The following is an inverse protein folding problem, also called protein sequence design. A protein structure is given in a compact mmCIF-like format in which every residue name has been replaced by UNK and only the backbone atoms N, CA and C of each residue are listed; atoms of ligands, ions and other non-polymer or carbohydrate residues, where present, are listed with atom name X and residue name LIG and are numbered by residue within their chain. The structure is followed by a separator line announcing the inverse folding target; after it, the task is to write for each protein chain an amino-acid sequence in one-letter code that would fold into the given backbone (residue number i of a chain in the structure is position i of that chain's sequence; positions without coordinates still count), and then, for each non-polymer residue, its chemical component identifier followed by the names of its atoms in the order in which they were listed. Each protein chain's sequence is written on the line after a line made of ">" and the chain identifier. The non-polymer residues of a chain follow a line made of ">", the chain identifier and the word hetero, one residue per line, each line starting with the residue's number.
data_IF_653987268032
#
_entry.id   IF_653987268032
#
_cell.length_a   1.000
_cell.length_b   1.000
_cell.length_c   1.000
_cell.angle_alpha   90.00
_cell.angle_beta   90.00
_cell.angle_gamma   90.00
#
_symmetry.space_group_name_H-M   'P 1'
#
loop_
_entity.id
_entity.type
_entity.pdbx_description
1 polymer ?
#
# COMPACT_ATOMS: atom_id res chain seq x y z
N UNK A 1 -7.64 37.76 -44.31
CA UNK A 1 -6.96 38.24 -43.47
C UNK A 1 -7.03 37.80 -42.12
N UNK A 2 -8.60 37.28 -41.70
CA UNK A 2 -9.27 37.01 -40.61
C UNK A 2 -9.51 35.33 -40.51
N UNK A 3 -8.58 34.51 -41.18
CA UNK A 3 -8.36 33.01 -41.63
C UNK A 3 -7.06 32.93 -41.35
N UNK A 4 -5.43 33.69 -41.87
CA UNK A 4 -5.10 33.55 -40.98
C UNK A 4 -4.50 34.06 -39.85
N UNK A 5 -5.14 34.63 -39.02
CA UNK A 5 -5.25 35.08 -37.88
C UNK A 5 -5.81 33.97 -36.50
N UNK A 6 -6.49 33.68 -37.14
CA UNK A 6 -7.36 31.87 -36.69
C UNK A 6 -6.09 30.70 -36.89
N UNK A 7 -6.07 30.88 -38.24
CA UNK A 7 -4.60 29.57 -38.16
C UNK A 7 -3.60 29.90 -37.15
N UNK A 8 -3.03 31.25 -37.22
CA UNK A 8 -2.09 31.08 -35.93
C UNK A 8 -2.58 31.13 -34.85
N UNK A 9 -3.99 31.75 -34.12
CA UNK A 9 -3.96 31.68 -32.65
C UNK A 9 -4.03 29.95 -32.78
N UNK A 10 -4.43 28.70 -33.70
CA UNK A 10 -4.67 27.35 -33.31
C UNK A 10 -3.44 27.16 -33.57
N UNK A 11 -2.40 27.26 -33.90
CA UNK A 11 -1.25 26.58 -33.72
C UNK A 11 -0.46 27.18 -32.70
N UNK A 12 -0.59 28.37 -32.04
CA UNK A 12 0.03 28.25 -31.04
C UNK A 12 -0.62 28.13 -29.75
N UNK A 13 -2.03 27.27 -29.97
CA UNK A 13 -2.50 26.46 -28.54
C UNK A 13 -2.09 25.26 -28.93
N UNK A 14 -1.44 24.98 -29.61
CA UNK A 14 -1.03 23.49 -30.58
C UNK A 14 0.14 23.68 -29.64
N UNK A 15 1.06 24.53 -29.66
CA UNK A 15 2.58 24.36 -29.10
C UNK A 15 2.34 24.12 -27.48
N UNK A 16 1.33 24.78 -26.65
CA UNK A 16 1.45 24.70 -25.98
C UNK A 16 0.94 23.38 -25.12
N UNK A 17 -0.03 23.10 -25.62
CA UNK A 17 -0.02 21.48 -25.42
C UNK A 17 0.90 20.58 -25.58
N UNK A 18 1.96 20.61 -26.41
CA UNK A 18 3.48 19.74 -26.57
C UNK A 18 4.08 19.85 -26.06
N UNK A 19 4.13 21.29 -24.88
CA UNK A 19 5.61 21.53 -24.37
C UNK A 19 5.52 20.88 -23.13
N UNK A 20 4.06 19.77 -22.60
CA UNK A 20 3.75 19.71 -21.22
C UNK A 20 4.06 18.39 -20.87
N UNK A 21 5.35 17.96 -21.54
CA UNK A 21 6.06 16.59 -21.21
C UNK A 21 6.65 16.68 -20.15
N UNK A 22 7.05 16.57 -18.82
CA UNK A 22 7.58 16.78 -17.69
C UNK A 22 8.33 14.63 -17.67
N UNK A 23 9.55 14.67 -18.07
CA UNK A 23 10.61 13.98 -18.01
C UNK A 23 10.78 13.54 -16.44
N UNK A 24 9.96 13.03 -15.92
CA UNK A 24 10.23 12.44 -14.51
C UNK A 24 11.36 11.61 -14.35
N UNK A 25 12.00 12.57 -12.82
CA UNK A 25 13.54 11.79 -12.52
C UNK A 25 12.92 10.09 -11.94
N UNK A 26 13.92 8.91 -12.40
CA UNK A 26 13.30 7.58 -12.06
C UNK A 26 13.71 7.25 -10.34
N UNK A 27 12.54 6.60 -9.63
CA UNK A 27 13.39 5.44 -8.83
C UNK A 27 14.31 5.01 -8.91
N UNK A 28 15.36 4.84 -9.03
CA UNK A 28 16.82 4.12 -8.83
C UNK A 28 17.05 2.88 -7.75
N UNK A 29 17.19 2.39 -8.37
CA UNK A 29 17.51 0.72 -7.18
C UNK A 29 19.49 0.91 -7.74
N UNK A 30 20.11 1.09 -6.83
CA UNK A 30 21.62 0.71 -6.64
C UNK A 30 22.36 -0.61 -5.68
N UNK A 31 22.65 -1.63 -6.24
CA UNK A 31 22.98 -2.73 -5.62
C UNK A 31 24.32 -2.25 -4.41
N UNK A 32 24.50 -2.78 -3.24
CA UNK A 32 25.49 -2.08 -2.79
C UNK A 32 26.51 -3.13 -2.85
N UNK A 33 27.56 -2.45 -2.88
CA UNK A 33 29.10 -3.23 -3.22
C UNK A 33 29.72 -3.91 -1.94
N UNK A 34 29.13 -3.40 -0.61
CA UNK A 34 29.37 -3.67 0.71
C UNK A 34 27.64 -3.73 1.49
N UNK A 35 27.61 -5.35 2.20
CA UNK A 35 26.76 -4.98 2.98
C UNK A 35 27.13 -4.58 4.24
N UNK A 36 25.45 -3.40 4.71
CA UNK A 36 25.79 -2.96 5.57
C UNK A 36 24.57 -3.15 6.94
N UNK A 37 25.66 -3.08 8.22
CA UNK A 37 25.07 -3.26 9.30
C UNK A 37 23.95 -3.14 10.00
N UNK A 38 23.21 -1.91 9.06
CA UNK A 38 22.41 -0.66 9.53
C UNK A 38 21.69 -0.21 8.58
N UNK A 39 20.22 -0.10 8.32
CA UNK A 39 19.55 0.34 7.32
C UNK A 39 18.99 1.74 8.35
N UNK A 40 19.11 2.69 6.71
CA UNK A 40 19.51 3.96 7.25
C UNK A 40 18.27 4.93 6.11
N UNK A 41 17.32 5.97 6.90
CA UNK A 41 16.31 6.72 5.42
C UNK A 41 16.97 7.90 5.51
N UNK A 42 17.57 8.54 4.69
CA UNK A 42 17.71 10.47 5.04
C UNK A 42 17.34 10.77 3.48
N UNK A 43 17.18 12.20 3.47
CA UNK A 43 16.87 13.26 2.57
C UNK A 43 18.42 13.79 2.06
N UNK A 44 18.40 13.62 0.53
CA UNK A 44 19.57 13.97 0.06
C UNK A 44 18.51 14.66 -1.74
N UNK A 45 19.70 15.71 -1.94
CA UNK A 45 19.28 16.87 -2.89
C UNK A 45 20.02 16.35 -4.00
N UNK A 46 19.44 15.72 -5.12
CA UNK A 46 20.33 15.23 -6.15
C UNK A 46 20.20 16.22 -7.75
N UNK A 47 21.19 16.72 -8.11
CA UNK A 47 21.10 17.58 -9.56
C UNK A 47 20.57 16.94 -10.64
N UNK A 48 19.13 16.68 -11.13
CA UNK A 48 19.19 16.26 -12.40
C UNK A 48 19.07 16.94 -13.39
N UNK A 49 19.70 16.74 -14.50
CA UNK A 49 19.75 17.59 -15.84
C UNK A 49 19.50 19.27 -15.70
N UNK A 50 19.79 20.08 -14.93
CA UNK A 50 19.86 21.37 -13.77
C UNK A 50 19.25 21.45 -13.04
N UNK A 51 18.11 20.31 -12.90
CA UNK A 51 17.26 20.61 -11.78
C UNK A 51 17.73 19.80 -10.27
N UNK A 52 17.45 20.61 -9.37
CA UNK A 52 17.22 20.57 -8.20
C UNK A 52 16.21 19.53 -7.45
N UNK A 53 16.33 17.98 -7.50
CA UNK A 53 15.43 17.21 -7.18
C UNK A 53 15.16 16.82 -5.71
N UNK A 54 14.41 16.34 -4.70
CA UNK A 54 14.47 15.94 -3.53
C UNK A 54 14.74 14.90 -3.51
N UNK A 55 15.46 13.91 -3.13
CA UNK A 55 15.28 12.44 -2.87
C UNK A 55 15.44 11.79 -2.12
N UNK A 56 14.47 11.01 -1.36
CA UNK A 56 14.37 9.72 -0.04
C UNK A 56 15.34 8.85 -0.42
N UNK A 57 16.44 8.37 0.25
CA UNK A 57 17.62 7.62 -0.06
C UNK A 57 16.77 6.74 1.14
N UNK A 58 17.11 5.06 0.49
CA UNK A 58 16.21 4.53 2.10
C UNK A 58 18.27 2.82 1.67
N UNK A 59 19.08 3.15 2.33
CA UNK A 59 20.21 1.93 2.36
C UNK A 59 19.26 1.21 3.31
N UNK A 60 19.58 -0.04 2.18
CA UNK A 60 18.46 -1.45 2.76
C UNK A 60 20.26 -2.09 3.47
N UNK A 61 20.13 -3.55 3.10
CA UNK A 61 21.06 -4.38 3.37
C UNK A 61 21.76 -4.43 2.26
N UNK A 62 21.48 -4.77 0.99
CA UNK A 62 21.82 -5.25 -0.46
C UNK A 62 22.46 -4.00 -1.21
N UNK A 63 21.14 -3.26 -0.92
CA UNK A 63 20.87 -2.02 -2.32
C UNK A 63 20.69 -0.24 -1.44
N UNK A 64 20.60 0.31 -2.49
CA UNK A 64 20.18 1.55 -1.85
C UNK A 64 19.26 1.74 -2.96
N UNK A 65 17.79 2.20 -2.41
CA UNK A 65 16.50 2.72 -3.23
C UNK A 65 16.33 3.93 -2.39
N UNK A 66 16.27 5.03 -4.15
CA UNK A 66 16.42 6.48 -4.23
C UNK A 66 15.07 6.43 -4.82
N UNK A 67 14.10 7.34 -3.97
CA UNK A 67 12.95 7.52 -4.43
C UNK A 67 12.76 9.32 -4.64
N UNK A 68 12.36 9.66 -5.57
CA UNK A 68 12.19 11.32 -5.97
C UNK A 68 10.89 11.52 -5.28
N UNK A 69 10.64 12.49 -4.40
CA UNK A 69 9.38 13.26 -4.02
C UNK A 69 8.45 13.93 -5.23
N UNK A 70 9.15 13.98 -6.19
CA UNK A 70 8.20 14.24 -7.33
C UNK A 70 7.33 12.96 -8.17
N UNK A 71 7.56 11.97 -7.71
CA UNK A 71 7.18 10.77 -7.94
C UNK A 71 6.04 10.21 -7.45
N UNK A 72 5.99 10.39 -6.13
CA UNK A 72 5.30 10.11 -5.01
C UNK A 72 4.79 11.24 -4.35
N UNK A 73 3.43 11.89 -5.01
CA UNK A 73 2.85 12.88 -4.57
C UNK A 73 2.27 13.35 -2.99
N UNK A 74 2.01 11.81 -2.97
CA UNK A 74 1.28 11.39 -1.27
C UNK A 74 2.61 12.08 -0.17
N UNK A 75 3.91 11.28 -0.83
CA UNK A 75 4.80 11.63 0.27
C UNK A 75 5.22 13.05 0.38
N UNK A 76 5.21 13.57 -0.88
CA UNK A 76 5.63 15.00 -0.72
C UNK A 76 4.56 16.12 0.03
N UNK A 77 3.13 15.86 -0.32
CA UNK A 77 2.19 16.36 0.65
C UNK A 77 2.29 15.79 1.91
N UNK A 78 2.97 14.62 2.42
CA UNK A 78 2.65 14.73 4.01
C UNK A 78 3.99 15.33 4.70
N UNK A 79 4.94 15.05 3.57
CA UNK A 79 6.08 15.68 4.22
C UNK A 79 5.83 17.75 4.30
N UNK A 80 5.31 17.80 3.54
CA UNK A 80 5.27 19.44 3.39
C UNK A 80 3.75 20.00 4.49
N UNK A 81 3.59 18.87 5.31
CA UNK A 81 2.58 19.34 6.84
C UNK A 81 3.76 18.95 7.53
N UNK A 82 4.81 18.68 7.83
CA UNK A 82 5.73 18.45 9.03
C UNK A 82 6.81 19.27 8.93
N UNK A 83 6.97 20.44 10.62
CA UNK A 83 7.52 21.24 10.69
C UNK A 83 9.00 20.71 10.54
N UNK A 84 9.16 19.36 10.77
CA UNK A 84 10.64 18.73 10.69
C UNK A 84 10.40 17.26 9.91
N UNK A 85 10.60 17.76 8.62
CA UNK A 85 10.57 16.75 7.40
C UNK A 85 11.39 15.57 7.69
N UNK A 86 12.97 16.07 7.87
CA UNK A 86 13.67 14.86 8.16
C UNK A 86 13.63 14.27 9.40
N UNK A 87 12.85 14.54 10.70
CA UNK A 87 12.70 13.31 11.34
C UNK A 87 10.97 12.24 10.96
N UNK A 88 10.28 13.13 10.22
CA UNK A 88 9.80 12.47 9.20
C UNK A 88 9.73 11.31 8.69
N UNK A 89 10.93 11.55 7.84
CA UNK A 89 11.68 11.25 6.99
C UNK A 89 12.38 9.58 7.71
N UNK A 90 12.82 10.15 8.47
CA UNK A 90 13.78 8.53 9.71
C UNK A 90 12.86 8.01 10.12
N UNK A 91 11.41 8.53 10.27
CA UNK A 91 10.20 7.60 10.52
C UNK A 91 10.18 6.61 9.62
N UNK A 92 9.90 6.62 8.24
CA UNK A 92 9.68 5.64 7.08
C UNK A 92 10.83 4.34 6.93
N UNK A 93 9.95 3.85 6.63
CA UNK A 93 10.47 1.98 6.16
C UNK A 93 10.39 1.54 4.90
N UNK A 94 11.39 1.11 4.27
CA UNK A 94 11.11 0.21 3.13
C UNK A 94 11.30 -0.70 3.10
N UNK A 95 10.57 -1.67 2.89
CA UNK A 95 11.04 -3.40 3.11
C UNK A 95 10.74 -3.84 1.67
N UNK A 96 11.42 -4.92 1.09
CA UNK A 96 11.33 -5.58 -0.40
C UNK A 96 10.45 -6.60 -0.14
N UNK A 97 9.52 -6.83 -1.05
CA UNK A 97 9.17 -8.13 -1.25
C UNK A 97 9.67 -8.46 -2.67
N UNK A 98 9.93 -9.95 -2.44
CA UNK A 98 11.13 -10.26 -3.32
C UNK A 98 10.09 -11.25 -4.35
N UNK A 99 9.89 -11.27 -5.86
CA UNK A 99 9.00 -12.08 -6.43
C UNK A 99 10.08 -12.72 -7.60
N UNK A 100 9.64 -13.54 -8.51
CA UNK A 100 10.68 -14.44 -9.23
C UNK A 100 11.43 -13.49 -10.16
N UNK A 101 10.91 -12.22 -10.63
CA UNK A 101 11.17 -11.85 -11.51
C UNK A 101 11.34 -9.75 -11.70
N UNK A 102 11.17 -9.62 -10.33
CA UNK A 102 11.03 -8.12 -9.89
C UNK A 102 11.03 -8.16 -8.93
N UNK A 103 11.12 -6.52 -8.33
CA UNK A 103 10.91 -6.57 -6.44
C UNK A 103 10.07 -5.73 -6.17
N UNK A 104 8.85 -5.63 -5.44
CA UNK A 104 8.22 -4.72 -4.68
C UNK A 104 8.56 -4.07 -3.79
N UNK A 105 8.29 -3.03 -3.37
CA UNK A 105 8.43 -2.52 -1.98
C UNK A 105 7.41 -2.10 -1.28
N UNK A 106 7.21 -2.36 0.30
CA UNK A 106 6.10 -1.23 0.98
C UNK A 106 6.74 -0.27 1.37
N UNK A 107 6.50 0.75 1.07
CA UNK A 107 7.35 2.01 2.38
C UNK A 107 5.41 2.51 2.82
N UNK A 108 6.32 2.21 4.34
CA UNK A 108 5.47 2.52 4.87
C UNK A 108 5.76 3.87 5.60
N UNK A 109 5.00 4.90 5.99
CA UNK A 109 5.18 6.28 6.13
C UNK A 109 3.94 6.32 7.28
N UNK A 110 3.50 7.67 8.12
CA UNK A 110 2.96 8.28 9.27
C UNK A 110 2.96 7.89 10.26
N UNK A 111 3.78 6.83 10.47
CA UNK A 111 3.55 5.88 11.67
C UNK A 111 3.29 6.69 13.29
N UNK A 112 2.10 6.31 13.43
CA UNK A 112 1.89 6.62 15.11
C UNK A 112 1.86 4.95 15.88
N UNK A 113 2.53 4.66 17.18
CA UNK A 113 2.58 4.10 17.63
C UNK A 113 3.19 2.34 16.68
N UNK A 114 2.08 1.41 16.41
CA UNK A 114 1.63 0.59 15.61
C UNK A 114 1.04 0.47 14.47
N UNK A 115 0.31 1.72 14.32
CA UNK A 115 -0.15 2.20 12.74
C UNK A 115 0.43 3.01 11.51
N UNK A 116 0.43 2.73 10.78
CA UNK A 116 0.87 3.42 9.15
C UNK A 116 0.07 3.83 8.24
N UNK A 117 0.35 4.59 7.58
CA UNK A 117 0.05 4.03 6.01
C UNK A 117 1.25 3.50 5.28
N UNK A 118 0.59 2.84 4.06
CA UNK A 118 1.63 2.15 3.44
C UNK A 118 1.40 1.89 1.91
N UNK A 119 2.44 2.39 0.88
CA UNK A 119 2.79 2.33 -0.57
C UNK A 119 2.99 1.06 -1.29
N UNK A 120 2.55 0.66 -1.94
CA UNK A 120 2.89 -0.50 -2.90
C UNK A 120 3.50 0.13 -3.76
N UNK A 121 5.44 -0.05 -3.95
CA UNK A 121 6.11 0.51 -5.09
C UNK A 121 6.83 -0.54 -6.06
N UNK A 122 6.26 -0.40 -6.97
CA UNK A 122 7.23 -1.00 -8.61
C UNK A 122 8.38 0.00 -9.20
N UNK A 123 9.59 -0.52 -8.45
CA UNK A 123 10.70 0.41 -8.85
C UNK A 123 10.82 0.17 -10.55
N UNK A 124 10.74 -0.93 -10.99
CA UNK A 124 11.03 -1.49 -12.34
C UNK A 124 10.00 -0.43 -13.18
N UNK A 125 9.07 -0.54 -12.59
CA UNK A 125 7.31 0.66 -13.78
C UNK A 125 7.52 1.83 -13.27
N UNK A 126 8.33 2.20 -12.51
CA UNK A 126 8.01 3.57 -11.62
C UNK A 126 6.44 3.95 -10.79
N UNK A 127 5.95 3.29 -10.49
CA UNK A 127 4.60 3.39 -10.43
C UNK A 127 4.44 3.05 -9.00
N UNK A 128 3.52 3.59 -7.89
CA UNK A 128 3.07 3.44 -6.81
C UNK A 128 1.39 3.55 -6.35
N UNK A 129 1.24 2.77 -5.59
CA UNK A 129 -0.56 2.93 -4.92
C UNK A 129 -0.32 2.80 -3.66
N UNK A 130 -1.53 3.95 -3.03
CA UNK A 130 -1.43 3.80 -1.30
C UNK A 130 -2.41 2.38 -1.59
N UNK A 131 -1.89 1.54 -0.30
CA UNK A 131 -2.60 0.45 -0.20
C UNK A 131 -3.79 0.27 1.17
N UNK A 132 -2.83 1.13 2.19
CA UNK A 132 -3.79 1.57 2.89
C UNK A 132 -3.40 2.55 3.98
N UNK A 133 -4.50 3.40 5.30
CA UNK A 133 -4.29 4.82 5.82
C UNK A 133 -4.15 4.73 6.91
N UNK A 134 -2.91 4.72 8.12
CA UNK A 134 -3.15 4.87 9.67
C UNK A 134 -3.57 3.84 10.20
N UNK A 135 -3.39 2.42 9.27
CA UNK A 135 -3.79 1.20 10.31
C UNK A 135 -2.66 0.20 10.40
N UNK A 136 -2.76 -1.03 11.20
CA UNK A 136 -1.75 -1.77 11.55
C UNK A 136 -1.56 -2.92 10.43
N UNK A 137 -0.77 -3.03 9.77
CA UNK A 137 -0.47 -4.61 8.74
C UNK A 137 -0.21 -5.21 9.64
N UNK A 138 -1.13 -6.69 9.31
CA UNK A 138 -0.49 -7.89 10.30
C UNK A 138 0.21 -8.40 9.72
N UNK A 139 -0.03 -8.70 8.43
CA UNK A 139 1.10 -9.24 7.27
C UNK A 139 0.50 -9.25 6.08
N UNK A 140 1.40 -9.54 5.37
CA UNK A 140 1.01 -9.66 3.28
C UNK A 140 1.56 -11.04 3.72
N UNK A 141 0.61 -12.19 2.47
CA UNK A 141 1.17 -13.47 1.72
C UNK A 141 1.07 -13.03 0.55
N UNK A 142 2.35 -13.83 -0.59
CA UNK A 142 2.58 -13.90 -1.78
C UNK A 142 1.48 -15.27 -2.12
N UNK A 143 0.42 -14.82 -2.05
CA UNK A 143 -0.93 -16.08 -2.74
C UNK A 143 -0.22 -16.97 -3.88
N UNK A 144 0.69 -16.05 -4.91
CA UNK A 144 1.06 -16.68 -6.46
C UNK A 144 1.64 -15.63 -7.24
N UNK A 145 2.62 -15.66 -8.17
CA UNK A 145 3.48 -14.74 -8.47
C UNK A 145 3.04 -13.50 -8.85
N UNK A 146 1.67 -13.83 -9.05
CA UNK A 146 1.17 -12.38 -9.83
C UNK A 146 0.38 -12.02 -8.58
N UNK A 147 0.00 -12.24 -7.21
CA UNK A 147 -0.80 -11.89 -6.52
C UNK A 147 -0.66 -11.79 -4.73
N UNK A 148 -0.73 -10.35 -4.15
CA UNK A 148 -0.43 -10.39 -3.29
C UNK A 148 -1.91 -10.08 -2.31
N UNK A 149 -1.68 -10.49 -0.97
CA UNK A 149 -2.36 -10.20 -0.08
C UNK A 149 -2.23 -9.90 1.09
N UNK A 150 -2.88 -8.93 1.59
CA UNK A 150 -2.54 -7.78 2.96
C UNK A 150 -3.71 -8.46 3.68
N UNK A 151 -3.47 -8.43 5.31
CA UNK A 151 -4.25 -8.56 6.13
C UNK A 151 -3.54 -6.45 6.94
N UNK A 152 -4.65 -6.37 7.12
CA UNK A 152 -4.68 -5.20 8.10
C UNK A 152 -5.79 -5.07 9.36
N UNK A 153 -5.58 -4.16 10.09
CA UNK A 153 -5.88 -4.02 11.48
C UNK A 153 -6.26 -2.92 11.96
N UNK A 154 -7.67 -2.68 12.50
CA UNK A 154 -7.73 -1.49 13.56
C UNK A 154 -8.49 -1.62 14.75
N UNK A 155 -7.88 -1.29 15.57
CA UNK A 155 -8.43 -1.35 16.76
C UNK A 155 -9.61 -0.08 17.27
N UNK A 156 -10.72 -0.87 17.60
CA UNK A 156 -12.11 -0.21 17.68
C UNK A 156 -12.07 0.36 19.46
N UNK A 157 -12.29 1.78 19.45
CA UNK A 157 -12.22 1.58 20.80
C UNK A 157 -13.38 0.70 22.12
N UNK A 158 -14.41 1.10 21.63
CA UNK A 158 -15.91 0.01 21.94
C UNK A 158 -15.74 -1.27 22.06
N UNK A 159 -15.09 -1.94 21.28
CA UNK A 159 -14.77 -3.42 21.37
C UNK A 159 -13.05 -3.83 21.74
N UNK A 160 -12.95 -5.07 22.20
CA UNK A 160 -11.99 -5.25 22.86
C UNK A 160 -11.26 -6.28 21.87
N UNK A 161 -11.76 -6.33 20.45
CA UNK A 161 -11.05 -7.06 19.02
C UNK A 161 -10.65 -5.79 18.38
N UNK A 162 -9.53 -6.04 16.99
CA UNK A 162 -9.20 -5.59 16.13
C UNK A 162 -10.16 -5.81 15.32
N UNK A 163 -10.53 -5.41 14.26
CA UNK A 163 -11.60 -5.39 12.82
C UNK A 163 -10.12 -5.32 11.86
N UNK A 164 -10.66 -6.10 10.81
CA UNK A 164 -9.51 -6.59 9.73
C UNK A 164 -10.58 -6.28 8.74
N UNK A 165 -9.08 -5.81 7.90
CA UNK A 165 -9.73 -5.85 6.23
C UNK A 165 -8.35 -6.24 5.37
N UNK A 166 -8.92 -6.90 4.36
CA UNK A 166 -8.40 -8.24 3.53
C UNK A 166 -8.19 -7.67 1.96
N UNK A 167 -7.12 -7.52 1.41
CA UNK A 167 -7.03 -6.17 0.09
C UNK A 167 -5.86 -7.30 -1.07
N UNK A 168 -6.50 -7.92 -1.95
CA UNK A 168 -5.70 -8.39 -2.84
C UNK A 168 -5.15 -7.52 -3.72
N UNK A 169 -3.97 -7.60 -4.22
CA UNK A 169 -3.51 -6.70 -5.22
C UNK A 169 -2.40 -7.69 -6.38
N UNK A 170 -3.21 -7.06 -7.71
CA UNK A 170 -1.93 -7.78 -8.88
C UNK A 170 -0.93 -7.02 -9.20
N UNK A 171 0.22 -7.89 -8.54
CA UNK A 171 1.99 -7.28 -8.72
C UNK A 171 2.43 -7.01 -9.98
N UNK A 172 2.29 -6.94 -10.95
CA UNK A 172 2.40 -6.26 -12.66
C UNK A 172 1.42 -4.49 -12.30
N UNK A 173 -0.01 -5.05 -12.26
CA UNK A 173 -0.66 -3.68 -12.16
C UNK A 173 -0.55 -2.69 -11.16
N UNK A 174 -0.44 -3.29 -10.16
CA UNK A 174 -0.44 -2.49 -8.83
C UNK A 174 -1.96 -2.16 -8.71
N UNK A 175 -2.48 -3.08 -9.17
CA UNK A 175 -4.04 -3.04 -9.15
C UNK A 175 -5.18 -3.62 -7.74
N UNK A 176 -6.11 -3.70 -7.50
CA UNK A 176 -6.82 -3.93 -6.20
C UNK A 176 -7.43 -5.21 -7.01
N UNK A 177 -7.32 -6.32 -6.68
CA UNK A 177 -8.24 -7.91 -6.93
C UNK A 177 -9.55 -7.80 -6.20
N UNK A 178 -10.68 -8.53 -6.67
CA UNK A 178 -12.27 -8.31 -6.20
C UNK A 178 -12.29 -10.03 -5.39
N UNK A 179 -12.07 -9.54 -4.24
CA UNK A 179 -12.55 -10.96 -3.25
C UNK A 179 -13.76 -11.44 -3.64
N UNK A 180 -14.00 -13.16 -3.33
CA UNK A 180 -15.06 -13.71 -3.80
C UNK A 180 -14.87 -14.38 -2.63
N UNK A 181 -16.39 -14.29 -2.05
CA UNK A 181 -16.84 -15.58 -0.72
C UNK A 181 -17.56 -16.63 -1.13
N UNK A 182 -17.10 -17.41 -1.09
CA UNK A 182 -17.43 -18.93 -1.53
C UNK A 182 -18.61 -20.04 -0.76
N UNK A 183 -18.48 -19.29 0.48
CA UNK A 183 -19.51 -19.89 1.35
C UNK A 183 -20.76 -19.97 1.88
N UNK A 184 -21.79 -19.94 1.70
CA UNK A 184 -23.01 -19.76 1.90
C UNK A 184 -23.58 -18.46 3.20
N UNK A 185 -22.18 -18.30 3.31
CA UNK A 185 -22.71 -17.23 5.02
C UNK A 185 -23.43 -16.09 4.52
N UNK A 186 -24.89 -16.09 5.04
CA UNK A 186 -25.85 -14.69 4.34
C UNK A 186 -25.49 -13.47 5.28
N UNK A 187 -24.12 -13.52 5.53
CA UNK A 187 -23.68 -11.88 6.12
C UNK A 187 -22.54 -11.30 5.86
N UNK A 188 -21.62 -12.45 5.04
CA UNK A 188 -20.79 -11.75 4.52
C UNK A 188 -20.31 -11.40 3.35
N UNK A 189 -20.18 -10.12 2.99
CA UNK A 189 -19.60 -9.98 1.70
C UNK A 189 -18.62 -9.45 1.40
N UNK A 190 -17.69 -9.50 -0.31
CA UNK A 190 -16.76 -9.28 -0.29
C UNK A 190 -16.67 -7.69 -0.19
N UNK A 191 -17.36 -6.84 0.12
CA UNK A 191 -17.31 -5.27 0.10
C UNK A 191 -17.26 -5.28 2.27
N UNK A 192 -17.55 -6.22 2.77
CA UNK A 192 -17.09 -6.23 4.19
C UNK A 192 -15.70 -7.01 4.98
N UNK A 193 -15.02 -7.67 3.62
CA UNK A 193 -13.86 -8.25 4.02
C UNK A 193 -13.00 -7.32 3.80
N UNK A 194 -13.14 -5.99 2.77
CA UNK A 194 -12.55 -5.00 2.22
C UNK A 194 -12.89 -3.83 3.21
N UNK A 195 -13.42 -3.89 4.16
CA UNK A 195 -13.86 -2.95 5.07
C UNK A 195 -13.08 -3.56 6.21
N UNK A 196 -12.79 -2.50 7.54
CA UNK A 196 -12.46 -2.97 8.75
C UNK A 196 -14.29 -3.03 9.94
N UNK A 197 -15.29 -4.28 9.05
CA UNK A 197 -16.30 -4.53 9.74
C UNK A 197 -15.79 -6.14 10.09
N UNK A 198 -15.43 -6.83 9.84
CA UNK A 198 -15.59 -8.17 11.03
C UNK A 198 -13.75 -8.45 11.41
N UNK A 199 -13.87 -8.91 12.72
CA UNK A 199 -12.66 -8.95 13.20
C UNK A 199 -12.60 -10.65 12.61
N UNK A 200 -10.92 -10.80 12.39
CA UNK A 200 -10.71 -12.40 11.90
C UNK A 200 -9.58 -12.61 12.99
N UNK A 201 -10.38 -13.80 13.35
CA UNK A 201 -9.66 -14.92 14.80
C UNK A 201 -8.40 -15.51 13.70
N UNK A 202 -8.18 -15.99 12.85
CA UNK A 202 -7.40 -16.40 11.82
C UNK A 202 -7.97 -16.46 10.51
N UNK A 203 -6.34 -16.33 10.02
CA UNK A 203 -6.40 -16.28 8.03
C UNK A 203 -5.57 -17.38 8.06
N UNK A 204 -5.99 -18.41 7.25
CA UNK A 204 -4.97 -19.38 6.50
C UNK A 204 -5.10 -19.31 5.06
N UNK A 205 -4.34 -19.44 4.29
CA UNK A 205 -4.02 -19.59 2.92
C UNK A 205 -3.77 -21.40 2.66
N UNK A 206 -4.64 -21.72 1.92
CA UNK A 206 -4.46 -23.14 1.04
C UNK A 206 -4.64 -23.28 -0.18
N UNK A 207 -3.66 -23.64 -0.70
CA UNK A 207 -3.96 -24.17 -2.30
C UNK A 207 -3.14 -23.12 -2.78
N UNK A 208 -2.27 -22.28 -2.83
CA UNK A 208 -2.16 -20.89 -3.06
C UNK A 208 -3.25 -19.84 -3.87
N UNK A 209 -4.60 -20.22 -3.28
CA UNK A 209 -5.54 -19.36 -4.33
C UNK A 209 -6.54 -19.60 -2.98
N UNK A 210 -7.09 -20.12 -2.31
CA UNK A 210 -7.84 -20.54 -1.11
C UNK A 210 -8.05 -19.85 0.20
N UNK A 211 -8.37 -18.59 0.74
CA UNK A 211 -7.78 -18.10 1.73
C UNK A 211 -8.79 -18.52 2.58
N UNK A 212 -9.02 -19.40 3.61
CA UNK A 212 -9.67 -20.13 5.33
C UNK A 212 -9.68 -18.67 5.64
N UNK A 213 -11.22 -18.24 6.37
CA UNK A 213 -11.04 -17.17 7.17
C UNK A 213 -11.76 -17.69 8.73
N UNK A 214 -11.54 -17.24 9.68
CA UNK A 214 -12.34 -17.60 10.86
C UNK A 214 -12.84 -16.88 11.57
N UNK A 215 -14.02 -16.37 11.85
CA UNK A 215 -14.88 -15.57 12.06
C UNK A 215 -15.73 -15.94 13.38
N UNK A 216 -15.71 -14.85 14.05
CA UNK A 216 -16.91 -15.06 15.37
C UNK A 216 -18.19 -15.85 14.47
N UNK A 217 -18.94 -16.19 15.26
CA UNK A 217 -20.19 -16.95 14.52
C UNK A 217 -21.85 -16.40 14.99
N UNK A 218 -21.40 -15.18 14.54
CA UNK A 218 -22.66 -13.70 14.91
C UNK A 218 -22.99 -13.71 13.25
N UNK A 219 -24.44 -12.70 13.36
CA UNK A 219 -25.29 -13.10 12.29
C UNK A 219 -25.02 -11.77 12.10
N UNK A 220 -24.73 -10.56 12.62
CA UNK A 220 -24.24 -9.29 12.18
C UNK A 220 -22.99 -8.96 13.43
N UNK A 221 -21.49 -8.01 12.68
CA UNK A 221 -20.78 -7.35 13.54
C UNK A 221 -20.51 -6.41 14.06
N UNK A 222 -21.85 -6.10 14.75
CA UNK A 222 -22.24 -4.91 15.64
C UNK A 222 -21.29 -5.48 17.32
N UNK A 223 -21.16 -3.97 17.64
CA UNK A 223 -20.11 -3.58 18.73
C UNK A 223 -20.68 -4.28 20.04
N UNK A 224 -22.32 -4.70 19.79
CA UNK A 224 -22.65 -5.35 20.54
C UNK A 224 -22.37 -7.04 20.54
N UNK A 225 -22.84 -7.44 19.73
CA UNK A 225 -23.01 -8.69 19.16
C UNK A 225 -20.93 -9.19 18.70
N UNK A 226 -20.20 -8.48 18.68
CA UNK A 226 -19.14 -8.84 18.79
C UNK A 226 -18.50 -9.07 20.39
N UNK A 227 -18.92 -7.92 21.54
CA UNK A 227 -18.48 -8.03 22.65
C UNK A 227 -19.08 -9.26 23.29
N UNK A 228 -20.28 -9.26 23.55
CA UNK A 228 -21.21 -9.97 23.63
C UNK A 228 -20.55 -11.93 23.35
N UNK A 229 -20.09 -11.87 22.16
CA UNK A 229 -19.31 -12.96 21.90
C UNK A 229 -17.78 -13.50 21.88
N UNK A 230 -17.29 -12.16 22.52
CA UNK A 230 -15.80 -11.82 23.12
C UNK A 230 -16.02 -12.31 24.53
N UNK A 231 -16.87 -12.36 24.93
CA UNK A 231 -17.16 -12.55 26.76
C UNK A 231 -17.86 -14.23 27.15
N UNK A 232 -17.95 -14.76 25.84
CA UNK A 232 -18.46 -16.55 26.38
C UNK A 232 -16.90 -17.16 26.73
N UNK A 233 -16.63 -17.69 27.92
CA UNK A 233 -15.72 -18.70 27.90
C UNK A 233 -15.69 -19.59 26.72
N UNK A 234 -16.39 -20.42 25.67
CA UNK A 234 -16.23 -21.12 24.78
C UNK A 234 -17.15 -20.36 23.30
N UNK A 235 -16.69 -19.54 22.70
CA UNK A 235 -17.03 -18.72 22.10
C UNK A 235 -16.64 -18.84 20.62
N UNK A 236 -17.98 -19.53 19.83
CA UNK A 236 -18.38 -20.64 18.75
C UNK A 236 -17.90 -19.70 17.28
N UNK A 237 -17.18 -20.26 16.07
CA UNK A 237 -16.24 -19.79 15.18
C UNK A 237 -16.76 -19.91 14.46
N UNK A 238 -17.09 -19.53 13.30
CA UNK A 238 -17.33 -19.76 11.65
C UNK A 238 -16.01 -19.81 10.68
N UNK A 239 -16.28 -20.69 10.02
CA UNK A 239 -15.08 -20.55 8.61
C UNK A 239 -15.55 -20.35 6.92
N UNK A 240 -15.29 -19.65 6.69
CA UNK A 240 -15.58 -18.80 5.51
C UNK A 240 -14.46 -19.01 4.56
N UNK A 241 -14.50 -19.66 3.16
CA UNK A 241 -13.30 -19.71 2.34
C UNK A 241 -13.77 -18.39 0.90
N UNK A 242 -12.74 -17.57 0.84
CA UNK A 242 -12.50 -16.65 0.00
C UNK A 242 -11.47 -16.88 -0.80
N UNK A 243 -11.78 -16.44 -2.45
CA UNK A 243 -10.89 -16.31 -3.52
C UNK A 243 -10.92 -15.21 -4.02
N UNK A 244 -10.02 -15.36 -5.21
CA UNK A 244 -9.74 -13.90 -5.55
C UNK A 244 -9.71 -14.02 -7.41
N UNK A 245 -10.36 -13.26 -7.70
CA UNK A 245 -10.78 -12.78 -9.15
C UNK A 245 -9.86 -11.96 -10.32
#
# INVERSE_FOLDING_TARGET
>A
MRYQTLIFAMAMTLIFILAGCRDNSPIVVEEQTETIDQEETSLVEETVKDETVEIIEFQLKEEIVKISLADIPIIDHYLAQHQNRTRAIEQMTLAPIELTDKTLYILTFAKQDTTGSYLLINTSEQTSVLIADQVTLERYDLLNEETLLFNFSESHRDVNLNRHQLLAYNTDKLASLPLVVTSDSLSLTPLSLQTFTWPFIDVVIHDNETIHLTLPAIIEPTDEAINTWASLDEAPTQMVDVTIE
#
